data_IF_742829473845
#
_entry.id   IF_742829473845
#
_cell.length_a   1.000
_cell.length_b   1.000
_cell.length_c   1.000
_cell.angle_alpha   90.00
_cell.angle_beta   90.00
_cell.angle_gamma   90.00
#
_symmetry.space_group_name_H-M   'P 1'
#
loop_
_entity.id
_entity.type
_entity.pdbx_description
1 polymer ?
#
# COMPACT_ATOMS: atom_id res chain seq x y z
N UNK A 1 13.94 -20.20 25.35
CA UNK A 1 12.53 -20.28 25.65
C UNK A 1 12.25 -19.18 26.63
N UNK A 2 12.43 -17.60 26.10
CA UNK A 2 11.90 -16.65 26.74
C UNK A 2 11.18 -15.77 25.95
N UNK A 3 10.25 -15.01 25.50
CA UNK A 3 9.37 -13.83 25.66
C UNK A 3 9.02 -14.35 23.93
N UNK A 4 7.78 -15.37 23.98
CA UNK A 4 7.05 -15.52 22.66
C UNK A 4 6.03 -14.19 23.41
N UNK A 5 6.09 -12.87 22.59
CA UNK A 5 4.70 -11.91 23.10
C UNK A 5 3.69 -12.60 22.14
N UNK A 6 2.99 -12.82 22.76
CA UNK A 6 1.45 -13.52 22.16
C UNK A 6 0.86 -12.13 21.97
N UNK A 7 0.71 -12.15 20.25
CA UNK A 7 -0.20 -10.90 19.70
C UNK A 7 -1.51 -11.31 19.97
N UNK A 8 -2.15 -10.21 20.22
CA UNK A 8 -3.50 -10.39 20.24
C UNK A 8 -4.03 -10.04 18.93
N UNK A 9 -4.66 -11.45 18.04
CA UNK A 9 -5.60 -10.88 16.86
C UNK A 9 -6.67 -10.41 16.74
N UNK A 10 -7.29 -9.67 16.06
CA UNK A 10 -8.58 -9.35 15.71
C UNK A 10 -8.86 -9.70 14.22
N UNK A 11 -9.85 -10.66 14.29
CA UNK A 11 -10.75 -11.14 13.14
C UNK A 11 -11.60 -9.88 12.60
N UNK A 12 -11.67 -9.42 11.31
CA UNK A 12 -12.59 -8.32 10.59
C UNK A 12 -14.29 -9.01 11.11
N UNK A 13 -14.78 -9.89 10.89
CA UNK A 13 -15.70 -10.68 11.36
C UNK A 13 -16.23 -10.51 12.56
N UNK A 14 -15.28 -9.58 13.51
CA UNK A 14 -16.00 -9.73 14.71
C UNK A 14 -16.16 -8.08 15.11
N UNK A 15 -15.68 -7.48 13.90
CA UNK A 15 -15.13 -5.61 14.23
C UNK A 15 -16.83 -5.22 13.28
N UNK A 16 -17.43 -6.06 13.04
CA UNK A 16 -19.07 -5.19 12.37
C UNK A 16 -20.07 -4.83 13.24
N UNK A 17 -19.62 -3.87 14.33
CA UNK A 17 -20.67 -3.70 14.77
C UNK A 17 -20.24 -2.10 14.56
N UNK A 18 -21.11 -1.24 14.15
CA UNK A 18 -20.20 0.46 13.69
C UNK A 18 -20.30 1.01 14.58
N UNK A 19 -20.41 0.87 15.63
CA UNK A 19 -19.78 1.70 16.47
C UNK A 19 -18.46 1.73 17.77
N UNK A 20 -17.84 0.75 17.98
CA UNK A 20 -16.75 0.32 18.64
C UNK A 20 -15.72 -0.36 17.80
N UNK A 21 -15.15 -0.08 16.95
CA UNK A 21 -13.54 -0.44 16.37
C UNK A 21 -12.94 -0.45 17.86
N UNK A 22 -12.73 -1.23 18.75
CA UNK A 22 -11.94 -1.35 19.83
C UNK A 22 -10.69 -1.85 19.23
N UNK A 23 -9.38 -0.92 18.50
CA UNK A 23 -8.68 -0.79 18.10
C UNK A 23 -7.84 -1.28 19.41
N UNK A 24 -8.03 -0.79 20.53
CA UNK A 24 -7.53 -0.75 21.72
C UNK A 24 -7.04 -1.72 22.87
N UNK A 25 -5.39 -2.01 22.52
CA UNK A 25 -4.93 -3.73 22.99
C UNK A 25 -4.84 -4.23 22.14
N UNK A 26 -5.04 -4.31 20.57
CA UNK A 26 -4.58 -5.19 19.47
C UNK A 26 -3.14 -5.01 18.66
N UNK A 27 -2.29 -5.72 18.33
CA UNK A 27 -0.93 -5.13 17.96
C UNK A 27 -1.53 -5.98 16.35
N UNK A 28 -2.23 -6.86 16.05
CA UNK A 28 -2.37 -7.66 14.74
C UNK A 28 -3.86 -7.30 14.43
N UNK A 29 -4.28 -6.70 13.12
CA UNK A 29 -5.90 -7.15 12.84
C UNK A 29 -5.42 -7.76 11.32
N UNK A 30 -6.92 -8.78 11.25
CA UNK A 30 -6.69 -9.38 10.14
C UNK A 30 -8.06 -9.44 9.48
N UNK A 31 -7.68 -8.78 8.26
CA UNK A 31 -9.07 -8.12 7.47
C UNK A 31 -8.64 -9.28 6.38
N UNK A 32 -10.35 -10.28 6.87
CA UNK A 32 -10.78 -11.35 5.77
C UNK A 32 -11.96 -10.91 4.99
N UNK A 33 -11.99 -9.78 4.47
CA UNK A 33 -13.32 -9.76 3.56
C UNK A 33 -12.73 -8.51 2.13
N UNK A 34 -13.59 -8.78 1.31
CA UNK A 34 -13.31 -8.00 -0.15
C UNK A 34 -13.87 -6.48 0.03
N UNK A 35 -13.26 -5.71 -1.07
CA UNK A 35 -13.84 -4.10 -0.75
C UNK A 35 -13.66 -3.47 -0.19
N UNK A 36 -12.85 -3.47 0.84
CA UNK A 36 -12.69 -2.81 2.20
C UNK A 36 -11.16 -2.19 2.18
N UNK A 37 -10.84 -2.72 1.06
CA UNK A 37 -8.96 -2.43 1.57
C UNK A 37 -8.79 -0.90 0.95
N UNK A 38 -10.02 -0.13 0.31
CA UNK A 38 -9.51 1.22 0.12
C UNK A 38 -9.80 2.28 1.57
N UNK A 39 -10.48 1.78 2.10
CA UNK A 39 -10.97 2.49 3.52
C UNK A 39 -9.98 2.08 4.32
N UNK A 40 -9.24 1.18 4.54
CA UNK A 40 -7.98 1.28 5.58
C UNK A 40 -6.65 1.58 5.12
N UNK A 41 -6.80 2.21 4.00
CA UNK A 41 -5.91 3.09 3.28
C UNK A 41 -5.82 4.23 3.41
N UNK A 42 -7.08 4.50 4.15
CA UNK A 42 -7.29 6.04 5.13
C UNK A 42 -6.37 6.32 6.22
N UNK A 43 -6.15 5.07 6.74
CA UNK A 43 -5.85 5.27 8.34
C UNK A 43 -4.64 4.53 7.75
N UNK A 44 -3.97 4.03 7.18
CA UNK A 44 -2.52 3.79 6.66
C UNK A 44 -1.78 4.35 6.55
N UNK A 45 -0.33 4.75 7.12
CA UNK A 45 0.43 5.75 6.87
C UNK A 45 1.12 4.80 5.53
N UNK A 46 2.04 3.72 6.29
CA UNK A 46 2.79 2.64 5.91
C UNK A 46 2.25 1.26 5.16
N UNK A 47 2.28 0.92 3.92
CA UNK A 47 1.70 -0.32 3.54
C UNK A 47 2.81 -1.32 2.53
N UNK A 48 3.21 -2.48 3.22
CA UNK A 48 3.63 -3.56 2.37
C UNK A 48 2.73 -3.67 1.61
N UNK A 49 3.39 -3.87 0.40
CA UNK A 49 2.69 -4.73 -0.67
C UNK A 49 3.24 -6.21 -0.84
N UNK A 50 2.45 -7.38 -0.75
CA UNK A 50 2.56 -8.57 -0.43
C UNK A 50 2.81 -8.83 -1.37
N UNK A 51 2.86 -10.32 -1.50
CA UNK A 51 3.56 -11.21 -2.87
C UNK A 51 4.70 -10.72 -3.44
N UNK A 52 5.75 -9.19 -3.26
CA UNK A 52 6.49 -8.89 -3.91
C UNK A 52 8.08 -9.21 -3.62
N UNK A 53 8.08 -9.97 -2.35
CA UNK A 53 9.24 -9.65 -1.34
C UNK A 53 9.37 -11.77 -1.65
N UNK A 54 8.70 -12.30 -1.74
CA UNK A 54 9.16 -14.00 -1.59
C UNK A 54 9.04 -14.73 -2.80
N UNK A 55 10.37 -15.36 -3.09
CA UNK A 55 10.76 -15.66 -4.52
C UNK A 55 9.62 -16.56 -4.91
N UNK A 56 8.65 -17.61 -4.19
CA UNK A 56 7.61 -18.56 -4.46
C UNK A 56 6.47 -17.46 -4.78
N UNK A 57 6.39 -16.35 -5.09
CA UNK A 57 5.68 -15.41 -5.69
C UNK A 57 6.02 -14.77 -7.06
N UNK A 58 7.18 -15.18 -7.09
CA UNK A 58 7.78 -14.31 -7.98
C UNK A 58 7.06 -14.45 -9.35
N UNK A 59 6.53 -15.42 -9.83
CA UNK A 59 5.73 -16.07 -11.36
C UNK A 59 4.34 -15.25 -10.98
N UNK A 60 4.02 -14.42 -9.80
CA UNK A 60 2.87 -13.32 -9.77
C UNK A 60 2.72 -12.11 -10.02
N UNK A 61 4.10 -11.73 -10.27
CA UNK A 61 4.01 -10.48 -11.11
C UNK A 61 3.57 -9.10 -10.18
N UNK A 62 3.50 -9.70 -8.47
CA UNK A 62 3.13 -8.40 -7.65
C UNK A 62 1.76 -8.20 -7.89
N UNK A 63 1.60 -6.78 -6.96
CA UNK A 63 0.27 -6.40 -6.95
C UNK A 63 0.14 -4.51 -7.33
N UNK A 64 -0.84 -4.22 -7.54
CA UNK A 64 -1.53 -2.76 -7.97
C UNK A 64 -0.97 -2.06 -6.84
N UNK A 65 0.03 -1.18 -6.96
CA UNK A 65 -0.24 -0.09 -5.75
C UNK A 65 -0.50 1.18 -5.78
N UNK A 66 -1.20 1.44 -7.25
CA UNK A 66 -2.18 2.46 -7.20
C UNK A 66 -2.82 3.65 -5.94
N UNK A 67 -3.88 2.20 -6.06
CA UNK A 67 -4.88 2.68 -4.96
C UNK A 67 -3.83 3.09 -3.59
N UNK A 68 -3.13 2.06 -2.96
CA UNK A 68 -2.86 2.80 -1.79
C UNK A 68 -1.94 4.31 -1.86
N UNK A 69 -1.41 4.51 -3.11
CA UNK A 69 -0.50 5.59 -3.43
C UNK A 69 -1.52 6.92 -3.34
N UNK A 70 -2.71 6.60 -4.05
CA UNK A 70 -3.92 7.63 -4.18
C UNK A 70 -4.10 7.99 -2.65
N UNK A 71 -4.41 7.03 -1.98
CA UNK A 71 -4.85 7.17 -0.37
C UNK A 71 -3.67 8.00 0.38
N UNK A 72 -2.27 8.16 0.00
CA UNK A 72 -1.07 8.73 0.50
C UNK A 72 -0.18 8.08 1.36
N UNK A 73 -0.60 7.03 1.03
CA UNK A 73 0.19 5.79 1.83
C UNK A 73 1.73 6.02 1.50
N UNK A 74 2.67 5.48 1.81
CA UNK A 74 4.54 5.03 2.57
C UNK A 74 4.48 3.91 1.84
N UNK A 75 4.45 3.58 0.13
CA UNK A 75 4.79 2.16 -0.13
C UNK A 75 5.88 1.30 0.03
N UNK A 76 5.84 0.32 0.65
CA UNK A 76 7.12 -0.64 0.38
C UNK A 76 6.64 -2.18 -0.46
N UNK A 77 7.80 -2.47 -1.37
CA UNK A 77 7.91 -3.63 -2.24
C UNK A 77 8.88 -4.13 -2.68
N UNK A 78 8.29 -6.14 -2.48
CA UNK A 78 10.10 -6.32 -2.94
C UNK A 78 10.09 -6.60 -4.55
N UNK A 79 11.18 -6.62 -5.32
CA UNK A 79 11.38 -6.78 -6.54
C UNK A 79 10.50 -7.85 -7.59
N UNK A 80 9.98 -8.43 -6.74
CA UNK A 80 9.09 -9.69 -7.34
C UNK A 80 7.49 -8.62 -8.14
N UNK A 81 7.80 -7.56 -8.88
CA UNK A 81 6.05 -6.78 -9.69
C UNK A 81 6.65 -6.60 -11.23
N UNK A 82 6.50 -7.52 -11.62
CA UNK A 82 7.03 -7.44 -13.20
C UNK A 82 5.60 -7.15 -14.22
N UNK A 83 4.61 -7.13 -12.82
CA UNK A 83 3.32 -6.49 -13.95
C UNK A 83 2.87 -5.31 -13.97
N UNK A 84 3.73 -4.94 -12.73
CA UNK A 84 3.37 -3.65 -12.78
C UNK A 84 4.86 -2.61 -12.29
N UNK A 85 6.28 -2.87 -13.00
CA UNK A 85 7.48 -2.57 -13.43
C UNK A 85 7.35 -1.06 -13.41
N UNK A 86 6.69 -0.29 -14.40
CA UNK A 86 6.55 1.10 -14.76
C UNK A 86 5.61 1.63 -13.87
N UNK A 87 4.89 1.05 -13.17
CA UNK A 87 3.99 1.51 -12.31
C UNK A 87 4.80 1.90 -10.70
N UNK A 88 5.61 1.19 -10.43
CA UNK A 88 6.57 1.30 -9.48
C UNK A 88 7.91 2.35 -9.80
N UNK A 89 8.18 2.12 -10.62
CA UNK A 89 9.42 3.32 -11.26
C UNK A 89 9.32 4.45 -10.83
N UNK A 90 7.60 4.76 -11.41
CA UNK A 90 6.85 5.96 -11.33
C UNK A 90 6.73 6.36 -10.13
N UNK A 91 6.44 5.67 -9.34
CA UNK A 91 6.35 5.69 -8.05
C UNK A 91 7.51 6.08 -6.86
N UNK A 92 8.46 5.21 -7.50
CA UNK A 92 9.76 5.57 -7.01
C UNK A 92 10.46 7.22 -7.20
N UNK A 93 10.22 7.56 -8.37
CA UNK A 93 10.64 8.95 -8.78
C UNK A 93 9.71 10.00 -7.72
N UNK A 94 8.96 9.42 -7.71
CA UNK A 94 7.76 10.48 -7.04
C UNK A 94 8.50 10.40 -5.14
N UNK A 95 9.29 9.48 -5.14
CA UNK A 95 9.33 9.43 -3.22
C UNK A 95 7.90 8.68 -2.96
N UNK A 96 6.83 8.01 -2.80
CA UNK A 96 5.63 7.62 -2.57
C UNK A 96 6.35 6.14 -2.23
N UNK A 97 6.98 5.15 -3.13
CA UNK A 97 7.57 3.77 -2.84
C UNK A 97 8.85 3.71 -2.69
N UNK A 98 9.11 2.51 -2.40
CA UNK A 98 10.34 2.11 -1.69
C UNK A 98 10.37 0.50 -2.12
N UNK A 99 11.62 -0.24 -3.09
CA UNK A 99 12.04 -1.04 -3.02
C UNK A 99 12.40 -1.79 -1.84
N UNK A 100 12.20 -2.38 -1.49
CA UNK A 100 13.46 -3.52 -0.36
C UNK A 100 13.47 -4.95 -0.90
N UNK A 101 14.65 -5.16 -0.22
CA UNK A 101 15.63 -6.35 -0.73
C UNK A 101 15.03 -7.39 0.30
N UNK A 102 15.04 -6.97 1.66
CA UNK A 102 14.36 -8.24 2.41
C UNK A 102 13.76 -7.80 3.53
N UNK A 103 13.64 -8.93 4.76
CA UNK A 103 12.80 -8.21 6.14
C UNK A 103 12.98 -6.96 7.06
N UNK A 104 14.66 -7.40 7.24
CA UNK A 104 15.90 -6.19 7.95
C UNK A 104 15.24 -4.51 6.97
N UNK A 105 15.86 -4.90 5.67
CA UNK A 105 15.19 -3.79 4.84
C UNK A 105 14.18 -2.82 5.53
N UNK A 106 12.74 -3.59 5.47
CA UNK A 106 11.47 -3.13 5.70
C UNK A 106 11.55 -2.70 7.18
N UNK A 107 11.83 -3.59 7.94
CA UNK A 107 11.59 -3.08 9.54
C UNK A 107 12.73 -1.63 9.71
N UNK A 108 13.47 -1.79 8.88
CA UNK A 108 14.42 -0.40 9.00
C UNK A 108 13.96 0.54 8.74
N UNK A 109 13.06 0.40 7.42
CA UNK A 109 12.51 1.79 6.93
C UNK A 109 11.13 2.17 7.55
N UNK A 110 9.81 1.02 7.53
CA UNK A 110 9.07 1.19 9.15
C UNK A 110 9.68 1.75 9.75
N UNK A 111 10.45 1.29 10.83
CA UNK A 111 11.03 2.24 12.39
C UNK A 111 11.25 3.72 12.05
N UNK A 112 11.91 4.04 10.75
CA UNK A 112 12.59 5.17 10.41
C UNK A 112 11.49 6.34 10.16
N UNK A 113 10.64 5.69 9.08
CA UNK A 113 9.39 6.59 9.06
C UNK A 113 8.46 6.70 9.90
N UNK A 114 8.50 5.82 11.36
CA UNK A 114 7.23 5.64 12.55
C UNK A 114 8.24 6.69 12.76
N UNK A 115 9.22 7.04 13.27
CA UNK A 115 10.20 7.88 13.78
C UNK A 115 10.29 9.80 13.77
N UNK A 116 10.54 9.38 12.19
CA UNK A 116 10.15 10.65 11.32
C UNK A 116 8.87 11.63 11.59
N UNK A 117 7.75 10.86 11.83
CA UNK A 117 6.20 11.55 11.65
C UNK A 117 6.42 12.57 10.54
N UNK A 118 7.02 12.03 9.29
CA UNK A 118 6.61 12.80 8.18
C UNK A 118 5.22 13.28 7.58
N UNK A 119 4.51 14.08 7.37
CA UNK A 119 3.28 13.96 7.15
C UNK A 119 2.96 13.63 5.60
N UNK A 120 1.87 13.12 5.07
CA UNK A 120 1.40 12.44 4.08
C UNK A 120 1.69 13.93 2.79
N UNK A 121 2.81 13.55 2.13
CA UNK A 121 2.83 13.86 1.20
C UNK A 121 1.99 14.33 -0.32
N UNK A 122 1.10 15.36 0.10
CA UNK A 122 0.17 15.79 -0.37
C UNK A 122 0.73 16.35 -2.23
N UNK A 123 1.53 17.51 -2.13
CA UNK A 123 2.01 17.27 -3.60
C UNK A 123 2.37 15.97 -4.15
N UNK A 124 3.26 15.24 -3.91
CA UNK A 124 2.99 14.19 -4.89
C UNK A 124 1.50 13.16 -5.42
N UNK A 125 0.83 13.36 -4.23
CA UNK A 125 -0.67 13.08 -4.68
C UNK A 125 -1.21 13.36 -5.61
N UNK A 126 -1.12 14.31 -5.47
CA UNK A 126 -1.57 15.91 -6.86
C UNK A 126 -1.18 15.63 -8.22
N UNK A 127 0.31 15.75 -8.01
CA UNK A 127 0.63 14.95 -9.45
C UNK A 127 0.22 13.69 -9.50
N UNK A 128 0.32 12.49 -8.71
CA UNK A 128 0.02 11.04 -9.42
C UNK A 128 -1.48 11.65 -10.27
N UNK A 129 -2.70 12.04 -9.08
CA UNK A 129 -4.21 12.38 -9.68
C UNK A 129 -4.13 12.92 -11.02
N UNK A 130 -3.40 14.19 -11.07
CA UNK A 130 -3.16 14.86 -12.63
C UNK A 130 -3.26 14.08 -13.89
N UNK A 131 -1.70 13.30 -13.54
CA UNK A 131 -1.52 12.20 -14.47
C UNK A 131 -2.29 11.57 -14.79
N UNK A 132 -2.99 11.01 -14.00
CA UNK A 132 -4.32 9.64 -13.89
C UNK A 132 -5.37 10.69 -14.82
N UNK A 133 -5.77 11.63 -14.83
CA UNK A 133 -6.86 12.14 -15.07
C UNK A 133 -6.16 12.75 -16.62
N UNK A 134 -5.06 12.97 -16.71
CA UNK A 134 -4.71 13.02 -18.13
C UNK A 134 -4.06 12.24 -19.28
N UNK A 135 -3.99 10.71 -18.63
CA UNK A 135 -3.82 9.60 -19.38
C UNK A 135 -5.54 9.75 -19.38
N UNK A 136 -6.39 9.32 -18.53
CA UNK A 136 -7.91 9.01 -18.85
C UNK A 136 -8.54 10.45 -20.35
N UNK A 137 -8.35 11.29 -20.66
CA UNK A 137 -8.30 12.46 -21.07
C UNK A 137 -8.34 12.15 -22.06
N UNK A 138 -6.54 11.65 -22.86
CA UNK A 138 -6.17 11.78 -23.66
C UNK A 138 -6.89 10.31 -24.28
N UNK A 139 -7.42 9.13 -23.54
CA UNK A 139 -7.76 7.94 -24.11
C UNK A 139 -9.20 8.29 -24.17
N UNK A 140 -10.06 8.89 -23.56
CA UNK A 140 -11.09 9.66 -24.21
C UNK A 140 -11.56 9.93 -25.57
N UNK A 141 -10.62 10.97 -25.38
CA UNK A 141 -10.13 12.03 -26.67
C UNK A 141 -10.12 10.91 -27.96
N UNK A 142 -9.07 9.98 -27.53
CA UNK A 142 -9.38 8.87 -28.67
C UNK A 142 -10.32 8.23 -29.28
N UNK A 143 -11.02 7.60 -27.97
CA UNK A 143 -12.45 6.76 -28.43
C UNK A 143 -13.12 7.88 -29.40
N UNK A 144 -13.54 8.77 -29.20
CA UNK A 144 -14.21 9.95 -29.22
C UNK A 144 -13.71 10.07 -31.14
N UNK A 145 -12.39 9.94 -31.67
CA UNK A 145 -12.50 9.59 -33.19
C UNK A 145 -13.09 8.64 -33.33
N UNK A 146 -13.34 7.51 -32.75
CA UNK A 146 -13.90 6.41 -33.79
C UNK A 146 -15.28 6.22 -33.46
N UNK A 147 -16.38 7.19 -32.95
CA UNK A 147 -17.68 7.62 -32.48
C UNK A 147 -18.56 8.28 -33.32
#
# INVERSE_FOLDING_TARGET
>A
LKNQKYFKILLNSQILKKDDVVLKNREIIIVNSFGLLSEFFNYCENVFIGKSLMNKFEKDGGQNPIEAAKNGCKIFYGPNVSNFTEIYKYLDNLQISKEIKNDNDLVKYLTKNLESSEPKNFKNIEILNQNGNDILNKTLNELYRFI
#
